data_IF_060791508182
#
_entry.id   IF_060791508182
#
_cell.length_a   1.000
_cell.length_b   1.000
_cell.length_c   1.000
_cell.angle_alpha   90.00
_cell.angle_beta   90.00
_cell.angle_gamma   90.00
#
_symmetry.space_group_name_H-M   'P 1'
#
loop_
_entity.id
_entity.type
_entity.pdbx_description
1 polymer ?
#
# COMPACT_ATOMS: atom_id res chain seq x y z
N UNK A 1 13.99 0.85 11.40
CA UNK A 1 14.81 2.44 10.84
C UNK A 1 16.61 2.27 10.33
N UNK A 2 17.16 1.97 11.78
CA UNK A 2 17.76 2.40 11.87
C UNK A 2 18.97 1.12 11.04
N UNK A 3 18.57 -0.43 11.48
CA UNK A 3 18.26 -2.21 11.07
C UNK A 3 18.17 -1.89 9.57
N UNK A 4 17.41 -1.29 8.86
CA UNK A 4 17.31 -1.40 7.55
C UNK A 4 18.69 -0.31 6.61
N UNK A 5 18.39 0.44 7.31
CA UNK A 5 19.66 1.39 6.75
C UNK A 5 21.69 0.43 7.19
N UNK A 6 21.58 0.38 7.86
CA UNK A 6 22.69 -0.38 8.00
C UNK A 6 22.96 -1.71 7.16
N UNK A 7 22.03 -2.30 6.82
CA UNK A 7 21.61 -3.48 5.92
C UNK A 7 22.05 -3.21 4.39
N UNK A 8 21.39 -2.00 4.03
CA UNK A 8 21.54 -1.30 2.62
C UNK A 8 22.67 -0.63 2.16
N UNK A 9 23.18 0.32 3.47
CA UNK A 9 24.29 0.58 3.08
C UNK A 9 25.32 0.36 2.11
N UNK A 10 25.79 -0.85 2.35
CA UNK A 10 26.64 -1.26 1.67
C UNK A 10 25.97 -1.85 -0.11
N UNK A 11 24.75 -1.09 -0.31
CA UNK A 11 24.47 -1.92 -2.02
C UNK A 11 25.05 -0.53 -2.87
N UNK A 12 25.86 0.47 -2.23
CA UNK A 12 26.49 1.46 -3.46
C UNK A 12 25.07 2.00 -4.33
N UNK A 13 23.93 2.50 -3.61
CA UNK A 13 23.27 3.12 -4.60
C UNK A 13 23.56 4.24 -5.57
N UNK A 14 23.10 4.09 -6.84
CA UNK A 14 23.32 5.45 -7.67
C UNK A 14 23.23 6.65 -6.67
N UNK A 15 23.86 7.78 -7.24
CA UNK A 15 23.53 9.26 -6.48
C UNK A 15 22.47 9.80 -6.72
N UNK A 16 21.95 9.73 -8.37
CA UNK A 16 21.11 10.26 -8.45
C UNK A 16 20.18 9.21 -10.51
N UNK A 17 19.38 9.46 -10.66
CA UNK A 17 18.84 9.24 -11.77
C UNK A 17 20.03 9.29 -13.09
N UNK A 18 20.27 7.93 -14.03
CA UNK A 18 20.76 7.36 -14.71
C UNK A 18 20.44 8.37 -15.69
N UNK A 19 20.96 9.61 -16.87
CA UNK A 19 20.60 9.89 -17.96
C UNK A 19 20.00 9.17 -19.03
N UNK A 20 18.47 9.44 -18.98
CA UNK A 20 17.92 9.08 -20.43
C UNK A 20 18.85 8.66 -21.29
N UNK A 21 19.01 7.38 -21.87
CA UNK A 21 19.25 7.65 -23.52
C UNK A 21 18.61 8.09 -24.96
N UNK A 22 18.91 8.95 -25.47
CA UNK A 22 18.27 9.74 -26.78
C UNK A 22 18.02 9.10 -27.50
N UNK A 23 18.69 7.96 -27.44
CA UNK A 23 18.13 6.97 -29.14
C UNK A 23 17.08 5.36 -27.89
N UNK A 24 16.96 5.58 -26.51
CA UNK A 24 15.76 4.70 -26.50
C UNK A 24 14.65 5.31 -26.55
N UNK A 25 13.59 4.15 -26.94
CA UNK A 25 12.46 4.74 -27.13
C UNK A 25 11.37 4.96 -26.18
N UNK A 26 10.41 5.89 -26.04
CA UNK A 26 10.32 5.70 -24.84
C UNK A 26 8.81 5.06 -24.17
N UNK A 27 9.06 4.54 -23.24
CA UNK A 27 8.42 3.17 -23.01
C UNK A 27 7.40 4.14 -21.30
N UNK A 28 6.42 3.32 -21.75
CA UNK A 28 5.36 4.11 -20.39
C UNK A 28 6.24 3.11 -18.83
N UNK A 29 6.05 4.05 -18.03
CA UNK A 29 6.33 3.45 -16.71
C UNK A 29 6.08 2.49 -16.06
N UNK A 30 6.81 1.70 -15.62
CA UNK A 30 6.14 0.40 -15.28
C UNK A 30 6.78 0.22 -13.54
N UNK A 31 6.36 -0.27 -12.36
CA UNK A 31 6.41 0.15 -11.25
C UNK A 31 7.48 -1.23 -10.69
N UNK A 32 7.53 -2.15 -12.16
CA UNK A 32 8.15 -3.70 -12.24
C UNK A 32 6.93 -4.48 -11.11
N UNK A 33 7.68 -5.33 -11.45
CA UNK A 33 6.09 -6.79 -11.01
C UNK A 33 6.11 -6.73 -9.46
N UNK A 34 7.23 -6.52 -8.87
CA UNK A 34 6.67 -6.84 -7.30
C UNK A 34 6.20 -6.06 -6.96
N UNK A 35 6.20 -4.60 -7.04
CA UNK A 35 5.25 -3.72 -6.92
C UNK A 35 3.81 -3.44 -7.43
N UNK A 36 3.64 -4.00 -8.62
CA UNK A 36 2.49 -4.21 -9.50
C UNK A 36 2.03 -4.95 -8.37
N UNK A 37 2.10 -6.35 -8.08
CA UNK A 37 1.60 -7.67 -7.30
C UNK A 37 1.39 -6.72 -6.04
N UNK A 38 2.12 -6.11 -5.15
CA UNK A 38 1.56 -5.36 -4.19
C UNK A 38 0.16 -4.64 -4.03
N UNK A 39 0.05 -3.70 -5.22
CA UNK A 39 -0.58 -2.85 -5.64
C UNK A 39 -2.28 -3.60 -5.96
N UNK A 40 -2.01 -4.47 -6.81
CA UNK A 40 -2.92 -5.57 -7.38
C UNK A 40 -3.90 -6.34 -5.70
N UNK A 41 -2.98 -6.83 -4.70
CA UNK A 41 -3.36 -7.25 -3.35
C UNK A 41 -4.18 -6.00 -2.89
N UNK A 42 -2.95 -5.07 -2.82
CA UNK A 42 -3.87 -4.08 -1.57
C UNK A 42 -4.97 -3.29 -2.72
N UNK A 43 -5.08 -3.26 -3.18
CA UNK A 43 -6.41 -2.84 -4.57
C UNK A 43 -7.62 -3.76 -3.70
N UNK A 44 -7.19 -4.86 -3.43
CA UNK A 44 -7.98 -6.10 -3.16
C UNK A 44 -8.34 -6.32 -1.56
N UNK A 45 -7.81 -5.68 -0.60
CA UNK A 45 -7.80 -5.72 0.73
C UNK A 45 -9.01 -6.39 1.44
N UNK A 46 -10.09 -5.60 0.83
CA UNK A 46 -11.55 -6.19 1.16
C UNK A 46 -12.30 -7.47 0.90
N UNK A 47 -11.19 -8.07 -0.01
CA UNK A 47 -11.82 -9.19 -0.48
C UNK A 47 -10.89 -10.53 -0.12
N UNK A 48 -9.73 -10.41 0.45
CA UNK A 48 -8.94 -11.19 0.99
C UNK A 48 -8.75 -11.59 2.15
N UNK A 49 -8.19 -12.91 2.75
CA UNK A 49 -7.89 -13.27 3.73
C UNK A 49 -6.88 -11.87 4.77
N UNK A 50 -8.06 -12.11 5.87
CA UNK A 50 -7.34 -11.19 7.19
C UNK A 50 -5.49 -11.02 7.27
N UNK A 51 -5.34 -12.51 7.42
CA UNK A 51 -3.67 -13.15 7.36
C UNK A 51 -2.94 -12.99 6.38
N UNK A 52 -3.51 -12.66 4.82
CA UNK A 52 -2.91 -11.78 3.59
C UNK A 52 -2.35 -10.85 3.89
N UNK A 53 -3.73 -10.38 4.00
CA UNK A 53 -3.73 -8.38 4.20
C UNK A 53 -2.26 -8.16 5.32
N UNK A 54 -2.29 -8.63 6.07
CA UNK A 54 -1.39 -8.64 7.50
C UNK A 54 0.11 -8.56 6.52
N UNK A 55 -0.18 -9.70 5.81
CA UNK A 55 1.44 -9.46 5.12
C UNK A 55 1.53 -8.69 4.16
N UNK A 56 1.10 -8.41 3.14
CA UNK A 56 1.21 -6.98 2.30
C UNK A 56 1.29 -6.28 3.27
N UNK A 57 0.42 -5.72 3.70
CA UNK A 57 0.21 -4.44 4.85
C UNK A 57 1.79 -4.39 5.38
N UNK A 58 2.41 -5.46 6.16
CA UNK A 58 3.49 -5.57 6.83
C UNK A 58 4.81 -5.32 5.34
N UNK A 59 5.10 -5.80 4.45
CA UNK A 59 5.53 -5.56 3.36
C UNK A 59 5.59 -4.13 2.80
N UNK A 60 4.53 -3.54 2.38
CA UNK A 60 4.55 -1.86 2.17
C UNK A 60 5.04 -1.63 3.33
N UNK A 61 4.61 -1.32 4.47
CA UNK A 61 5.18 -0.35 5.49
C UNK A 61 6.64 -1.07 5.53
N UNK A 62 7.43 -2.06 5.15
CA UNK A 62 8.45 -2.07 5.54
C UNK A 62 9.61 -1.32 4.18
N UNK A 63 9.03 -0.84 2.96
CA UNK A 63 9.48 -1.00 1.84
C UNK A 63 8.87 1.09 2.01
N UNK A 64 7.90 1.69 2.68
CA UNK A 64 8.01 2.73 2.94
C UNK A 64 8.93 3.30 4.18
N UNK A 65 9.86 2.36 4.71
CA UNK A 65 10.73 2.65 5.77
C UNK A 65 12.29 2.34 4.94
N UNK A 66 12.01 1.83 3.72
CA UNK A 66 13.19 2.02 3.07
C UNK A 66 14.28 2.80 3.18
N UNK A 67 15.13 2.99 3.09
CA UNK A 67 15.77 4.41 3.33
C UNK A 67 16.47 4.78 1.76
N UNK A 68 15.21 4.74 1.09
CA UNK A 68 15.63 5.09 -0.36
C UNK A 68 14.76 6.38 -0.67
N UNK A 69 14.98 7.90 -1.69
CA UNK A 69 14.17 8.46 -1.64
C UNK A 69 13.46 8.44 -2.74
N UNK A 70 13.52 8.19 -3.73
CA UNK A 70 12.57 7.80 -5.07
C UNK A 70 11.60 6.65 -4.57
N UNK A 71 12.05 5.73 -3.72
CA UNK A 71 11.02 4.41 -3.24
C UNK A 71 9.86 5.16 -2.19
N UNK A 72 10.42 6.04 -1.46
CA UNK A 72 9.79 6.86 -0.39
C UNK A 72 8.49 7.68 -1.22
N UNK A 73 8.83 8.23 -2.14
CA UNK A 73 8.27 9.56 -3.08
C UNK A 73 7.55 8.82 -3.89
N UNK A 74 7.47 7.59 -4.57
CA UNK A 74 6.39 7.11 -4.98
C UNK A 74 5.37 6.38 -4.37
N UNK A 75 5.47 5.81 -3.13
CA UNK A 75 4.95 5.37 -1.86
C UNK A 75 4.13 6.34 -1.44
N UNK A 76 4.83 7.23 -0.69
CA UNK A 76 3.92 7.88 0.44
C UNK A 76 3.80 9.66 -0.17
N UNK A 77 3.92 9.96 -1.47
CA UNK A 77 4.10 11.38 -1.85
C UNK A 77 2.33 11.49 -2.76
N UNK A 78 1.39 12.31 -2.03
CA UNK A 78 0.27 12.04 -2.84
C UNK A 78 0.00 12.99 -4.09
N UNK A 79 1.06 13.70 -4.17
CA UNK A 79 1.20 14.60 -5.30
C UNK A 79 2.18 14.38 -6.27
N UNK A 80 2.87 12.93 -5.97
CA UNK A 80 3.63 12.64 -7.21
C UNK A 80 3.25 12.77 -8.39
N UNK A 81 3.63 13.47 -9.60
CA UNK A 81 3.37 13.44 -11.04
C UNK A 81 3.40 12.07 -11.66
N UNK A 82 2.40 11.61 -11.81
CA UNK A 82 2.32 9.92 -12.71
C UNK A 82 2.01 9.85 -13.72
N UNK A 83 2.80 9.05 -14.82
CA UNK A 83 1.97 9.68 -16.50
C UNK A 83 0.74 8.48 -16.37
N UNK A 84 -0.23 9.57 -17.06
CA UNK A 84 -1.55 8.74 -17.50
C UNK A 84 -1.95 7.04 -17.17
N UNK A 85 -2.32 6.61 -16.51
CA UNK A 85 -2.90 5.14 -16.76
C UNK A 85 -1.90 4.37 -15.20
N UNK A 86 -0.91 5.38 -14.91
CA UNK A 86 -0.01 4.82 -13.76
C UNK A 86 -0.50 4.91 -12.31
N UNK A 87 -0.32 3.89 -11.53
CA UNK A 87 -1.04 4.17 -10.00
C UNK A 87 0.40 4.62 -8.93
N UNK A 88 0.17 4.71 -7.84
CA UNK A 88 0.56 5.34 -6.59
C UNK A 88 -0.29 4.34 -5.65
N UNK A 89 0.08 3.91 -4.55
CA UNK A 89 0.01 3.57 -2.79
C UNK A 89 -1.14 4.38 -2.60
N UNK A 90 -1.16 5.76 -2.84
CA UNK A 90 -2.19 6.81 -2.73
C UNK A 90 -2.94 6.80 -3.49
N UNK A 91 -2.91 6.50 -4.55
CA UNK A 91 -4.42 6.00 -5.59
C UNK A 91 -4.53 4.69 -5.44
N UNK A 92 -4.25 3.61 -4.76
CA UNK A 92 -4.75 2.46 -4.78
C UNK A 92 -5.55 2.92 -3.34
N UNK A 93 -5.36 2.70 -2.22
CA UNK A 93 -6.00 3.29 -1.05
C UNK A 93 -7.36 4.25 -1.12
N UNK A 94 -6.81 5.17 -1.89
CA UNK A 94 -8.28 6.27 -2.36
C UNK A 94 -9.63 4.95 -2.82
N UNK A 95 -9.10 4.64 -3.72
CA UNK A 95 -9.91 3.04 -4.63
C UNK A 95 -10.54 2.53 -3.24
N UNK A 96 -9.49 2.16 -2.74
CA UNK A 96 -10.05 1.27 -1.13
C UNK A 96 -10.88 1.87 -0.31
N UNK A 97 -11.13 2.88 -0.12
CA UNK A 97 -11.52 3.58 0.71
C UNK A 97 -12.85 4.02 -0.26
N UNK A 98 -12.95 3.85 -1.42
CA UNK A 98 -14.33 4.40 -2.25
C UNK A 98 -14.98 2.78 -2.17
N UNK A 99 -14.12 1.88 -2.00
CA UNK A 99 -15.10 0.51 -2.25
C UNK A 99 -15.81 0.41 -0.96
N UNK A 100 -14.52 0.71 0.27
CA UNK A 100 -15.21 0.66 1.59
C UNK A 100 -16.35 1.34 1.89
N UNK A 101 -16.62 2.68 1.36
CA UNK A 101 -17.37 3.38 1.66
C UNK A 101 -19.24 2.78 0.71
N UNK A 102 -18.69 2.35 -0.20
CA UNK A 102 -19.91 1.77 -0.81
C UNK A 102 -20.36 0.42 -0.25
N UNK A 103 -19.49 -0.70 0.55
CA UNK A 103 -19.85 -1.63 1.11
C UNK A 103 -20.73 -1.13 2.45
N UNK A 104 -20.19 -0.24 3.33
CA UNK A 104 -20.76 0.39 4.38
C UNK A 104 -22.28 0.72 3.97
N UNK A 105 -22.55 1.35 3.08
CA UNK A 105 -23.62 1.53 3.14
C UNK A 105 -24.78 0.73 2.91
N UNK A 106 -24.39 -0.89 2.54
CA UNK A 106 -25.09 -2.27 2.48
C UNK A 106 -24.94 -2.51 3.42
N UNK A 107 -24.59 -2.26 4.72
CA UNK A 107 -24.82 -2.60 6.28
C UNK A 107 -25.65 -2.10 7.12
N UNK A 108 -26.75 -2.41 6.87
CA UNK A 108 -27.58 -1.63 8.10
C UNK A 108 -27.29 -1.64 9.42
N UNK A 109 -27.34 -0.91 10.77
CA UNK A 109 -26.70 -0.60 11.71
C UNK A 109 -25.16 -0.57 11.69
N UNK A 110 -24.54 -0.32 10.45
CA UNK A 110 -22.80 -0.34 10.50
C UNK A 110 -22.25 0.24 12.11
N UNK A 111 -22.51 1.52 12.47
CA UNK A 111 -22.06 1.67 13.57
C UNK A 111 -22.20 1.10 14.98
N UNK A 112 -23.54 0.29 14.62
CA UNK A 112 -23.66 -0.58 16.15
C UNK A 112 -23.59 -1.69 15.88
N UNK A 113 -23.26 -2.47 14.75
CA UNK A 113 -22.10 -3.91 14.63
C UNK A 113 -21.31 -3.56 14.89
N UNK A 114 -20.71 -2.38 14.82
CA UNK A 114 -19.22 -2.01 14.71
C UNK A 114 -18.49 -2.06 16.27
N UNK A 115 -19.58 -1.25 16.81
CA UNK A 115 -19.25 -1.17 18.69
C UNK A 115 -19.53 -2.34 19.13
N UNK A 116 -20.64 -3.10 19.15
CA UNK A 116 -20.12 -4.66 19.40
C UNK A 116 -19.32 -5.01 19.03
N UNK A 117 -19.19 -5.18 17.63
CA UNK A 117 -17.77 -5.89 17.84
C UNK A 117 -16.03 -5.67 18.27
N UNK A 118 -16.38 -4.34 18.79
CA UNK A 118 -15.01 -3.51 19.64
C UNK A 118 -15.37 -4.38 20.96
N UNK A 119 -16.38 -4.40 21.78
CA UNK A 119 -16.82 -4.73 22.95
C UNK A 119 -16.47 -6.36 22.71
N UNK A 120 -16.95 -7.33 21.78
CA UNK A 120 -16.61 -8.81 21.82
C UNK A 120 -15.43 -8.78 21.46
N UNK A 121 -14.35 -8.39 21.25
CA UNK A 121 -12.54 -7.92 20.95
C UNK A 121 -12.26 -7.73 22.33
N UNK A 122 -12.53 -6.76 22.84
CA UNK A 122 -12.26 -6.32 24.31
C UNK A 122 -12.95 -7.44 25.18
N UNK A 123 -13.45 -8.47 25.23
CA UNK A 123 -13.77 -9.33 26.47
C UNK A 123 -14.80 -9.27 27.32
N UNK A 124 -15.35 -7.75 26.73
CA UNK A 124 -16.84 -7.17 27.51
C UNK A 124 -18.29 -7.25 27.17
N UNK A 125 -18.32 -8.52 26.24
CA UNK A 125 -19.64 -9.16 25.75
C UNK A 125 -19.00 -10.88 25.43
N UNK A 126 -19.62 -11.53 25.51
CA UNK A 126 -19.39 -13.26 24.76
C UNK A 126 -19.49 -12.69 23.20
N UNK A 127 -19.05 -13.69 22.47
CA UNK A 127 -18.62 -13.70 20.84
C UNK A 127 -20.41 -14.37 20.81
N UNK A 128 -21.22 -14.15 20.43
CA UNK A 128 -22.01 -14.74 19.10
C UNK A 128 -21.38 -16.61 18.73
N UNK A 129 -21.59 -17.34 19.18
CA UNK A 129 -21.21 -18.67 18.37
C UNK A 129 -21.52 -18.80 17.95
#
# INVERSE_FOLDING_TARGET
FQECSSRVAPWGWPLGPTPLDPHEPERPFFEGHFLRMLFDRMSRILEQPYSLNLQVTSVLSRLALFPHPLIHEYLLDPYINLAPGCRSLFSVLVRVIGDLMQRIQRVPQFSGKLLLVRKQLMGQVPGEQ
#
